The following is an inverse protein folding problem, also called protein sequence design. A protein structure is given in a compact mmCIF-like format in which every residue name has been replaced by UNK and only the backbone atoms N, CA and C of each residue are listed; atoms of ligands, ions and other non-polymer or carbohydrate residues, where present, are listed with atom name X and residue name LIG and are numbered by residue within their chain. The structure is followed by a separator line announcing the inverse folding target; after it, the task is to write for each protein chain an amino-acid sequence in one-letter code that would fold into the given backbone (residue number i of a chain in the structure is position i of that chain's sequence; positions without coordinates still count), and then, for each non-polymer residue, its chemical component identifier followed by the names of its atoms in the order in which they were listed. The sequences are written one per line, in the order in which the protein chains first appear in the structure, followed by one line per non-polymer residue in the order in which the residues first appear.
data_IF_500410486477
#
_entry.id   IF_500410486477
#
_cell.length_a   1.000
_cell.length_b   1.000
_cell.length_c   1.000
_cell.angle_alpha   90.00
_cell.angle_beta   90.00
_cell.angle_gamma   90.00
#
_symmetry.space_group_name_H-M   'P 1'
#
loop_
_entity.id
_entity.type
_entity.pdbx_description
1 polymer ?
#
# COMPACT_ATOMS: atom_id res chain seq x y z
N UNK A 1 0.16 7.58 11.28
CA UNK A 1 0.97 7.24 12.28
C UNK A 1 1.10 8.51 13.10
N UNK A 2 0.88 8.58 14.26
CA UNK A 2 0.79 10.14 14.43
C UNK A 2 1.97 10.53 15.63
N UNK A 3 2.20 9.57 15.88
CA UNK A 3 2.93 9.79 17.23
C UNK A 3 4.65 10.29 16.52
N UNK A 4 4.53 9.75 15.31
CA UNK A 4 5.93 10.45 14.85
C UNK A 4 5.95 12.09 14.35
N UNK A 5 4.76 12.56 14.72
CA UNK A 5 4.43 14.01 14.25
C UNK A 5 5.69 15.24 14.98
N UNK A 6 6.21 14.30 16.07
CA UNK A 6 7.42 14.99 16.80
C UNK A 6 8.86 14.37 16.91
N UNK A 7 9.69 15.54 17.50
CA UNK A 7 11.06 14.84 17.20
C UNK A 7 11.27 13.46 18.25
N UNK A 8 10.82 12.65 18.61
CA UNK A 8 10.71 12.03 20.09
C UNK A 8 11.81 10.79 19.21
N UNK A 9 12.48 10.95 18.45
CA UNK A 9 14.06 10.50 17.84
C UNK A 9 15.19 10.85 18.83
N UNK A 10 15.11 12.40 19.09
CA UNK A 10 16.08 12.84 19.83
C UNK A 10 15.81 12.45 21.50
N UNK A 11 15.13 11.81 22.42
CA UNK A 11 14.29 11.74 23.37
C UNK A 11 15.18 9.90 24.01
N UNK A 12 15.50 9.12 23.03
CA UNK A 12 15.97 7.98 23.52
C UNK A 12 14.50 6.91 23.06
N UNK A 13 13.78 7.50 22.04
CA UNK A 13 12.72 6.44 21.62
C UNK A 13 12.95 5.58 20.85
N UNK A 14 13.54 4.21 21.28
CA UNK A 14 14.44 3.02 20.62
C UNK A 14 13.88 3.10 19.00
N UNK A 15 12.02 2.83 18.88
CA UNK A 15 11.56 2.64 17.86
C UNK A 15 11.62 3.95 16.60
N UNK A 16 11.88 4.98 16.94
CA UNK A 16 11.84 6.24 16.24
C UNK A 16 13.33 6.21 15.64
N UNK A 17 14.18 5.99 16.85
CA UNK A 17 15.54 6.45 16.56
C UNK A 17 16.01 5.35 15.30
N UNK A 18 15.37 4.05 15.01
CA UNK A 18 15.76 3.37 14.59
C UNK A 18 15.03 3.72 13.11
N UNK A 19 13.73 3.95 12.98
CA UNK A 19 13.44 4.37 11.58
C UNK A 19 13.57 5.42 11.24
N UNK A 20 14.42 6.73 11.66
CA UNK A 20 14.61 7.70 11.22
C UNK A 20 16.17 7.93 11.01
N UNK A 21 16.89 6.74 11.58
CA UNK A 21 18.43 6.94 11.29
C UNK A 21 18.97 6.40 9.67
N UNK A 22 18.74 6.99 8.69
CA UNK A 22 19.21 6.37 7.14
C UNK A 22 20.63 5.15 7.08
N UNK A 23 21.27 5.16 8.35
CA UNK A 23 22.03 3.75 8.38
C UNK A 23 21.76 2.42 8.99
N UNK A 24 20.34 2.96 9.10
CA UNK A 24 20.30 1.27 9.97
C UNK A 24 18.29 1.15 8.88
N UNK A 25 17.71 1.99 8.70
CA UNK A 25 16.36 2.20 8.34
C UNK A 25 16.61 2.27 6.22
N UNK A 26 17.45 2.79 6.10
CA UNK A 26 17.55 2.91 4.54
C UNK A 26 17.13 4.72 3.94
N UNK A 27 17.50 5.04 3.21
CA UNK A 27 17.30 6.23 1.95
C UNK A 27 16.07 6.84 2.57
N UNK A 28 14.78 5.91 3.26
CA UNK A 28 12.99 6.09 2.99
C UNK A 28 12.77 5.98 4.53
N UNK A 29 12.16 7.22 5.03
CA UNK A 29 11.34 7.20 5.71
C UNK A 29 9.91 6.75 5.63
N UNK A 30 8.90 7.82 5.56
CA UNK A 30 7.54 7.64 5.33
C UNK A 30 7.24 7.05 3.96
N UNK A 31 8.31 7.06 3.07
CA UNK A 31 7.77 6.22 1.66
C UNK A 31 8.36 4.66 1.91
N UNK A 32 9.72 4.30 2.72
CA UNK A 32 9.89 3.07 2.78
C UNK A 32 8.72 2.17 4.17
N UNK A 33 8.24 3.24 5.01
CA UNK A 33 7.23 1.89 6.32
C UNK A 33 6.02 2.02 5.28
N UNK A 34 5.38 2.89 5.19
CA UNK A 34 4.10 3.35 4.40
C UNK A 34 3.31 3.55 3.38
N UNK A 35 4.97 4.46 2.51
CA UNK A 35 4.65 4.26 0.96
C UNK A 35 4.50 3.04 0.01
N UNK A 36 5.40 2.33 0.55
CA UNK A 36 5.27 1.33 -0.08
C UNK A 36 4.32 0.36 -0.10
N UNK A 37 3.22 0.07 1.21
CA UNK A 37 1.92 0.01 1.31
C UNK A 37 1.13 0.20 0.08
N UNK A 38 0.92 1.78 -0.13
CA UNK A 38 0.37 2.27 -0.71
C UNK A 38 0.44 2.10 -2.37
N UNK A 39 1.82 2.15 -2.60
CA UNK A 39 2.38 1.73 -3.90
C UNK A 39 2.08 0.33 -4.17
N UNK A 40 2.13 -0.76 -3.78
CA UNK A 40 2.00 -2.31 -3.89
C UNK A 40 0.38 -2.47 -4.20
N UNK A 41 -0.10 -1.67 -3.26
CA UNK A 41 -1.33 -2.12 -3.18
C UNK A 41 -2.44 -1.39 -4.30
N UNK A 42 -1.60 -0.28 -4.84
CA UNK A 42 -2.18 0.73 -6.04
C UNK A 42 -1.81 -0.55 -7.72
N UNK A 43 -0.91 -1.34 -7.70
CA UNK A 43 -0.59 -1.79 -8.37
C UNK A 43 -1.20 -3.20 -8.57
N UNK A 44 -1.79 -3.72 -7.07
CA UNK A 44 -1.99 -4.98 -6.83
C UNK A 44 -3.76 -4.93 -7.57
N UNK A 45 -4.60 -4.05 -7.26
CA UNK A 45 -5.65 -3.67 -6.92
C UNK A 45 -6.09 -3.64 -8.47
N UNK A 46 -5.43 -2.13 -9.17
CA UNK A 46 -5.75 -2.21 -10.49
C UNK A 46 -4.99 -3.12 -11.53
N UNK A 47 -4.17 -4.17 -11.47
CA UNK A 47 -3.45 -5.15 -12.21
C UNK A 47 -2.76 -4.01 -13.23
N UNK A 48 -2.14 -3.05 -12.54
CA UNK A 48 -1.29 -2.16 -13.62
C UNK A 48 0.19 -2.16 -13.04
N UNK A 49 0.98 -1.43 -14.06
CA UNK A 49 2.38 -1.13 -13.67
C UNK A 49 2.55 0.58 -14.04
N UNK A 50 3.16 0.64 -12.93
CA UNK A 50 4.01 2.26 -12.94
C UNK A 50 4.93 2.44 -13.54
N UNK A 51 5.00 3.07 -14.21
CA UNK A 51 6.23 3.01 -15.16
C UNK A 51 7.33 4.31 -15.37
N UNK A 52 6.35 5.34 -14.91
CA UNK A 52 6.81 7.07 -14.27
C UNK A 52 6.40 7.57 -13.34
N UNK A 53 7.33 7.99 -12.44
CA UNK A 53 6.70 8.67 -10.88
C UNK A 53 7.29 10.46 -11.22
N UNK A 54 6.70 10.96 -10.20
CA UNK A 54 6.93 12.37 -9.91
C UNK A 54 6.81 12.81 -8.58
N UNK A 55 7.47 12.94 -7.99
CA UNK A 55 7.48 12.26 -6.37
C UNK A 55 8.18 13.98 -5.60
N UNK A 56 7.57 14.18 -4.62
CA UNK A 56 7.75 15.97 -3.88
C UNK A 56 8.01 14.54 -2.38
N UNK A 57 8.93 14.51 -1.65
CA UNK A 57 9.34 14.61 -0.17
C UNK A 57 10.03 15.63 0.48
N UNK A 58 8.94 15.86 1.86
CA UNK A 58 9.57 16.34 2.82
C UNK A 58 9.34 16.15 4.06
N UNK A 59 10.65 16.57 4.72
CA UNK A 59 10.11 15.99 6.22
C UNK A 59 10.26 17.98 6.98
N UNK A 60 8.95 16.73 7.69
CA UNK A 60 8.51 18.52 8.27
C UNK A 60 8.98 18.46 9.90
N UNK A 61 9.48 17.37 10.30
CA UNK A 61 9.71 17.47 11.87
C UNK A 61 11.51 18.23 11.91
N UNK A 62 11.48 19.44 12.39
CA UNK A 62 12.79 19.71 12.85
C UNK A 62 13.95 18.49 12.77
N UNK A 63 15.08 18.43 12.29
CA UNK A 63 16.02 18.04 12.74
C UNK A 63 15.96 16.29 12.61
N UNK A 64 14.88 16.04 11.63
CA UNK A 64 14.60 14.44 11.36
C UNK A 64 15.59 14.83 9.97
N UNK A 65 15.85 13.08 9.67
CA UNK A 65 17.06 13.06 8.64
C UNK A 65 16.28 12.35 7.37
N UNK A 66 15.05 11.94 7.60
CA UNK A 66 14.53 11.10 6.64
C UNK A 66 13.27 11.81 6.35
N UNK A 67 12.65 11.80 5.16
CA UNK A 67 10.96 12.39 4.75
C UNK A 67 9.99 11.33 6.15
N UNK A 68 9.05 12.76 5.96
CA UNK A 68 7.75 11.87 7.18
C UNK A 68 7.00 12.58 6.09
N UNK A 69 6.19 12.79 5.21
CA UNK A 69 5.10 13.17 3.96
C UNK A 69 6.04 13.04 2.54
N UNK A 70 5.14 12.26 1.72
CA UNK A 70 5.24 11.97 0.19
C UNK A 70 4.01 12.47 -0.60
N UNK A 71 4.18 13.46 -1.32
CA UNK A 71 3.08 13.31 -2.39
C UNK A 71 3.67 13.00 -3.61
N UNK A 72 2.83 12.22 -4.33
CA UNK A 72 3.35 11.53 -5.70
C UNK A 72 2.49 11.44 -6.57
N UNK A 73 3.04 11.67 -7.93
CA UNK A 73 1.82 11.30 -9.11
C UNK A 73 2.88 10.23 -10.00
N UNK A 74 1.50 9.44 -10.14
CA UNK A 74 2.07 8.19 -11.09
C UNK A 74 1.58 8.30 -12.26
N UNK A 75 1.89 7.67 -13.33
CA UNK A 75 2.17 6.95 -14.20
C UNK A 75 1.87 5.74 -14.44
N UNK A 76 0.81 5.23 -15.35
CA UNK A 76 0.73 3.70 -15.76
C UNK A 76 0.72 2.99 -16.80
N UNK A 77 1.52 2.21 -17.37
CA UNK A 77 1.65 1.98 -18.71
C UNK A 77 0.16 2.09 -19.02
N UNK A 78 -0.78 1.15 -18.90
CA UNK A 78 -2.01 1.44 -19.68
C UNK A 78 -2.72 2.57 -19.59
N UNK A 79 -1.66 3.65 -19.36
CA UNK A 79 -2.44 5.53 -19.69
C UNK A 79 -2.72 5.84 -18.30
N UNK A 80 -3.47 5.08 -17.30
CA UNK A 80 -3.85 5.65 -15.76
C UNK A 80 -2.87 6.57 -15.69
N UNK A 81 -3.74 6.86 -14.74
CA UNK A 81 -2.82 8.04 -13.68
C UNK A 81 -2.95 8.01 -12.26
N UNK A 82 -2.19 8.30 -11.22
CA UNK A 82 -2.44 7.77 -10.41
C UNK A 82 -1.35 8.93 -9.30
N UNK A 83 -2.39 9.13 -7.90
CA UNK A 83 -1.76 10.19 -6.89
C UNK A 83 -1.55 9.46 -5.32
N UNK A 84 -0.68 9.42 -4.86
CA UNK A 84 -0.07 8.86 -3.48
C UNK A 84 -0.10 9.70 -2.80
N UNK A 85 -0.49 10.14 -1.31
CA UNK A 85 0.12 10.40 -0.11
C UNK A 85 0.19 9.83 0.77
N UNK A 86 1.17 9.39 1.45
CA UNK A 86 1.50 9.38 2.84
C UNK A 86 2.15 10.07 4.00
N UNK A 87 1.91 10.01 4.80
CA UNK A 87 2.11 10.77 5.83
C UNK A 87 2.70 10.61 7.54
N UNK A 88 3.39 10.42 7.84
CA UNK A 88 3.83 9.93 9.41
C UNK A 88 3.20 11.35 10.51
N UNK A 89 2.62 12.32 9.68
CA UNK A 89 2.45 13.49 10.57
C UNK A 89 1.59 14.17 10.29
N UNK A 90 0.38 13.32 9.76
CA UNK A 90 -0.77 13.86 9.83
C UNK A 90 -1.81 13.47 11.13
N UNK A 91 -1.74 14.18 12.31
CA UNK A 91 -2.74 14.18 13.20
C UNK A 91 -4.23 13.57 12.94
N UNK A 92 -4.93 12.81 13.62
CA UNK A 92 -6.06 12.31 13.43
C UNK A 92 -6.02 10.90 12.79
N UNK A 93 -5.13 10.43 12.47
CA UNK A 93 -5.08 9.26 11.30
C UNK A 93 -3.99 8.21 11.54
N UNK A 94 -4.60 6.84 12.70
CA UNK A 94 -3.79 6.14 13.23
C UNK A 94 -3.59 5.03 11.93
N UNK A 95 -4.56 4.84 11.42
CA UNK A 95 -3.80 4.29 9.81
C UNK A 95 -5.23 4.35 8.54
N UNK A 96 -5.17 5.00 7.95
CA UNK A 96 -5.58 6.44 7.22
C UNK A 96 -5.53 5.06 5.80
N UNK A 97 -4.92 3.74 5.59
CA UNK A 97 -4.96 3.27 4.38
C UNK A 97 -6.09 3.70 3.57
N UNK A 98 -6.32 4.21 2.43
CA UNK A 98 -7.43 4.22 1.80
C UNK A 98 -6.97 4.06 0.46
N UNK A 99 -7.41 3.33 -0.52
CA UNK A 99 -7.55 3.02 -2.15
C UNK A 99 -8.95 3.33 -3.11
N UNK A 100 -8.37 4.23 -4.06
CA UNK A 100 -9.63 4.88 -4.68
C UNK A 100 -9.45 4.44 -6.36
N UNK A 101 -10.20 3.76 -6.90
CA UNK A 101 -10.30 3.85 -8.44
C UNK A 101 -11.21 3.94 -8.87
N UNK A 102 -10.91 5.27 -10.12
CA UNK A 102 -11.89 5.68 -11.27
C UNK A 102 -11.66 5.10 -12.54
N UNK A 103 -13.03 3.95 -12.87
CA UNK A 103 -13.12 3.85 -14.28
C UNK A 103 -14.23 4.54 -14.83
N UNK A 104 -14.10 4.10 -15.85
CA UNK A 104 -15.45 4.73 -17.22
C UNK A 104 -17.09 4.34 -17.04
N UNK A 105 -16.62 3.04 -16.09
CA UNK A 105 -18.45 2.54 -15.42
C UNK A 105 -18.39 3.06 -14.38
N UNK A 106 -17.42 2.82 -13.37
CA UNK A 106 -17.71 2.67 -11.78
C UNK A 106 -16.51 3.18 -11.20
N UNK A 107 -16.43 3.72 -10.36
CA UNK A 107 -15.65 4.21 -9.01
C UNK A 107 -15.84 3.34 -7.97
N UNK A 108 -14.48 2.57 -7.14
CA UNK A 108 -14.39 1.85 -6.23
C UNK A 108 -13.56 3.05 -5.04
N UNK A 109 -14.38 2.48 -3.76
CA UNK A 109 -13.14 2.83 -2.60
C UNK A 109 -13.18 2.01 -1.41
N UNK A 110 -12.41 2.30 -1.00
CA UNK A 110 -11.61 1.26 0.12
C UNK A 110 -11.34 1.78 1.23
N UNK A 111 -11.27 1.74 2.68
CA UNK A 111 -10.40 1.81 3.39
C UNK A 111 -10.15 0.74 4.80
N UNK A 112 -9.12 0.44 5.14
CA UNK A 112 -8.55 -0.60 6.23
C UNK A 112 -9.26 -0.10 7.60
N UNK A 113 -9.18 0.63 7.67
CA UNK A 113 -10.13 1.14 8.70
C UNK A 113 -11.52 0.30 9.10
N UNK A 114 -12.28 0.19 7.82
CA UNK A 114 -13.40 -0.55 7.61
C UNK A 114 -12.94 -1.58 6.93
N UNK A 115 -12.51 -2.38 6.76
CA UNK A 115 -12.05 -3.35 6.05
C UNK A 115 -13.08 -4.80 5.52
N UNK A 116 -14.11 -4.75 5.92
CA UNK A 116 -15.32 -5.81 5.60
C UNK A 116 -16.35 -4.72 4.61
N UNK A 117 -15.80 -3.47 3.95
CA UNK A 117 -16.53 -2.89 3.03
C UNK A 117 -15.85 -2.37 2.49
N UNK A 118 -16.64 -2.24 1.28
CA UNK A 118 -16.24 -1.11 -0.27
C UNK A 118 -16.97 -0.36 -0.74
N UNK A 119 -16.99 0.71 -0.91
CA UNK A 119 -18.18 1.40 -2.21
C UNK A 119 -17.27 1.37 -3.38
N UNK A 120 -19.18 0.98 -3.87
CA UNK A 120 -18.97 0.54 -5.50
C UNK A 120 -19.54 2.23 -5.68
N UNK A 121 -19.38 2.57 -6.79
CA UNK A 121 -20.50 3.76 -7.32
C UNK A 121 -20.41 3.73 -8.89
N UNK A 122 -21.25 3.03 -9.63
CA UNK A 122 -21.69 2.97 -10.99
C UNK A 122 -21.84 4.43 -11.34
N UNK A 123 -22.04 4.73 -12.62
CA UNK A 123 -21.72 5.69 -13.26
C UNK A 123 -23.27 6.25 -13.54
N UNK A 124 -23.98 7.39 -13.08
CA UNK A 124 -25.34 7.53 -13.17
C UNK A 124 -25.73 6.50 -12.18
N UNK A 125 -25.70 5.64 -10.91
CA UNK A 125 -26.68 4.93 -10.44
C UNK A 125 -26.38 5.48 -8.71
N UNK A 126 -27.19 5.10 -7.67
CA UNK A 126 -26.94 5.13 -6.45
C UNK A 126 -25.40 4.35 -6.25
N UNK A 127 -24.97 5.21 -5.39
CA UNK A 127 -24.02 4.45 -4.47
C UNK A 127 -24.65 2.95 -4.23
N UNK A 128 -23.19 1.80 -4.10
CA UNK A 128 -23.62 0.69 -3.25
C UNK A 128 -22.44 0.17 -2.18
N UNK A 129 -22.98 -0.28 -0.99
CA UNK A 129 -21.74 -0.81 -0.19
C UNK A 129 -21.95 -2.27 -0.48
N UNK A 130 -20.56 -2.69 -0.41
CA UNK A 130 -20.30 -3.72 -1.27
C UNK A 130 -19.57 -4.48 0.67
N UNK A 131 -19.99 -5.95 0.80
CA UNK A 131 -19.61 -6.36 1.93
C UNK A 131 -18.81 -7.56 2.04
N UNK A 132 -17.79 -7.52 2.88
CA UNK A 132 -16.91 -9.11 2.78
C UNK A 132 -18.06 -10.24 2.76
N UNK A 133 -17.80 -11.09 1.88
CA UNK A 133 -18.33 -12.48 1.96
C UNK A 133 -20.12 -12.10 1.70
N UNK A 134 -20.51 -11.19 1.61
CA UNK A 134 -21.97 -10.71 0.88
C UNK A 134 -22.80 -11.18 -0.07
N UNK A 135 -23.70 -10.45 -0.23
CA UNK A 135 -24.20 -11.45 -1.56
C UNK A 135 -23.57 -10.93 -3.22
N UNK A 136 -22.45 -10.03 -3.58
CA UNK A 136 -21.63 -9.72 -4.46
C UNK A 136 -20.70 -10.31 -4.21
N UNK A 137 -20.09 -11.53 -3.41
CA UNK A 137 -19.02 -12.09 -2.86
C UNK A 137 -18.71 -13.49 -4.50
N UNK A 138 -17.88 -13.25 -4.94
CA UNK A 138 -17.16 -14.01 -6.01
C UNK A 138 -16.23 -15.34 -5.39
N UNK A 139 -16.19 -16.18 -6.31
CA UNK A 139 -14.90 -16.95 -6.11
C UNK A 139 -13.80 -17.13 -5.06
N UNK A 140 -12.91 -16.01 -5.93
CA UNK A 140 -11.84 -15.41 -5.37
C UNK A 140 -11.44 -14.29 -3.92
N UNK A 141 -12.98 -13.75 -3.89
CA UNK A 141 -13.54 -13.24 -2.29
C UNK A 141 -14.08 -14.77 -1.13
N UNK A 142 -14.24 -15.42 -1.63
CA UNK A 142 -14.65 -16.33 -0.56
C UNK A 142 -14.04 -17.44 -0.73
N UNK A 143 -12.68 -17.42 -1.64
CA UNK A 143 -11.36 -18.69 -1.28
C UNK A 143 -10.24 -17.72 0.20
N UNK A 144 -10.47 -16.20 0.14
CA UNK A 144 -9.76 -15.46 1.54
C UNK A 144 -10.38 -15.13 2.67
N UNK A 145 -12.19 -15.84 2.54
CA UNK A 145 -12.81 -15.20 3.81
C UNK A 145 -12.79 -16.46 4.59
N UNK A 146 -12.72 -16.42 6.08
CA UNK A 146 -12.71 -17.22 6.50
C UNK A 146 -14.19 -17.56 7.93
N UNK A 147 -15.07 -16.42 8.14
CA UNK A 147 -16.18 -16.50 8.71
C UNK A 147 -17.53 -15.52 7.83
N UNK A 148 -18.53 -16.29 8.23
CA UNK A 148 -20.02 -15.91 7.39
C UNK A 148 -19.71 -13.95 7.10
N UNK A 149 -20.81 -13.56 6.40
CA UNK A 149 -20.85 -12.17 6.19
C UNK A 149 -21.68 -11.64 7.66
N UNK A 150 -21.24 -10.61 7.79
CA UNK A 150 -21.89 -9.64 9.55
C UNK A 150 -20.65 -10.31 10.26
N UNK A 151 -20.47 -11.17 10.24
CA UNK A 151 -18.85 -11.47 11.48
C UNK A 151 -17.43 -10.67 10.73
N UNK A 152 -16.98 -9.74 11.96
CA UNK A 152 -16.29 -8.86 11.29
C UNK A 152 -14.77 -10.15 11.06
N UNK A 153 -14.10 -9.50 9.88
CA UNK A 153 -12.28 -10.03 9.76
C UNK A 153 -11.22 -8.65 9.48
N UNK A 154 -10.23 -8.62 9.76
CA UNK A 154 -9.67 -7.88 10.00
C UNK A 154 -7.87 -7.82 10.17
N UNK A 155 -7.02 -7.15 10.39
CA UNK A 155 -5.58 -7.20 10.27
C UNK A 155 -5.06 -8.47 10.55
N UNK A 156 -5.85 -9.82 11.65
CA UNK A 156 -5.28 -10.98 12.12
C UNK A 156 -5.60 -11.73 10.63
N UNK A 157 -6.78 -11.75 10.06
CA UNK A 157 -7.07 -12.76 8.63
C UNK A 157 -6.22 -12.28 7.85
N UNK A 158 -6.17 -10.89 7.32
CA UNK A 158 -5.40 -10.57 6.56
C UNK A 158 -3.98 -11.00 6.33
N UNK A 159 -3.25 -11.41 7.72
CA UNK A 159 -2.34 -11.74 7.81
C UNK A 159 -2.11 -13.28 7.56
N UNK A 160 -3.04 -13.43 8.36
CA UNK A 160 -3.43 -15.41 8.06
C UNK A 160 -3.34 -15.56 6.43
N UNK A 161 -4.28 -14.57 5.93
CA UNK A 161 -4.30 -14.93 4.02
C UNK A 161 -2.69 -14.82 3.84
N UNK A 162 -2.45 -13.79 3.89
CA UNK A 162 -1.00 -13.97 3.10
C UNK A 162 0.33 -14.96 3.74
N UNK A 163 0.21 -15.57 4.67
CA UNK A 163 0.91 -16.20 5.42
C UNK A 163 0.64 -17.59 4.72
N UNK A 164 -0.87 -17.87 4.47
CA UNK A 164 -1.45 -19.44 3.86
C UNK A 164 -0.88 -19.34 2.29
N UNK A 165 -1.29 -18.02 1.92
CA UNK A 165 -0.32 -18.07 0.60
C UNK A 165 0.49 -18.11 0.26
N UNK A 166 1.62 -17.57 0.94
CA UNK A 166 3.52 -18.31 1.10
C UNK A 166 3.36 -19.85 1.40
N UNK A 167 2.87 -20.42 2.59
CA UNK A 167 2.75 -22.11 2.69
C UNK A 167 2.65 -22.24 1.39
N UNK A 168 1.01 -22.49 0.60
CA UNK A 168 0.92 -22.78 -0.37
C UNK A 168 2.15 -22.78 -1.59
N UNK A 169 2.60 -21.82 -2.01
CA UNK A 169 3.25 -21.60 -2.73
C UNK A 169 5.05 -22.66 -2.60
N UNK A 170 5.41 -22.36 -0.64
CA UNK A 170 6.34 -23.49 -0.51
C UNK A 170 6.06 -24.62 -0.82
N UNK A 171 5.07 -25.41 -0.57
CA UNK A 171 5.45 -26.51 -0.34
C UNK A 171 4.57 -27.10 -1.99
N UNK A 172 4.47 -25.96 -2.71
CA UNK A 172 4.50 -26.25 -3.90
C UNK A 172 6.14 -26.49 -4.72
N UNK A 173 6.70 -26.06 -4.48
CA UNK A 173 8.05 -25.83 -4.95
C UNK A 173 8.81 -26.86 -4.04
N UNK A 174 8.47 -27.43 -2.91
CA UNK A 174 8.53 -28.68 -2.05
C UNK A 174 9.14 -29.80 -3.20
N UNK A 175 7.25 -29.57 -3.68
CA UNK A 175 6.65 -31.01 -4.32
C UNK A 175 7.34 -30.80 -5.56
N UNK A 176 8.13 -30.28 -6.22
CA UNK A 176 8.42 -29.63 -7.31
C UNK A 176 7.69 -29.14 -8.20
N UNK A 177 6.22 -28.88 -8.02
CA UNK A 177 4.99 -28.10 -8.65
C UNK A 177 5.25 -26.83 -8.71
N UNK A 178 4.71 -26.30 -9.94
CA UNK A 178 4.37 -24.36 -9.69
C UNK A 178 3.37 -24.55 -8.46
N UNK A 179 2.68 -23.43 -8.27
CA UNK A 179 2.25 -22.84 -7.31
C UNK A 179 0.63 -23.03 -7.63
N UNK A 180 -0.30 -23.18 -7.53
CA UNK A 180 -1.80 -22.23 -8.23
C UNK A 180 -1.61 -21.05 -8.47
N UNK A 181 -2.63 -21.26 -9.52
CA UNK A 181 -2.92 -19.75 -9.96
C UNK A 181 -3.25 -18.95 -9.74
N UNK A 182 -4.48 -19.91 -8.54
CA UNK A 182 -5.34 -18.67 -7.68
C UNK A 182 -4.16 -18.00 -6.42
N UNK A 183 -3.07 -18.76 -6.21
CA UNK A 183 -2.56 -18.49 -4.71
C UNK A 183 -1.37 -16.64 -5.44
N UNK A 184 -1.96 -16.34 -4.19
CA UNK A 184 -1.43 -14.78 -4.74
C UNK A 184 -0.39 -14.00 -3.48
N UNK A 185 0.80 -13.92 -3.43
CA UNK A 185 1.54 -13.26 -2.46
C UNK A 185 2.93 -12.19 -3.25
N UNK A 186 3.44 -11.49 -2.50
CA UNK A 186 4.64 -10.30 -2.90
C UNK A 186 5.86 -11.56 -3.00
N UNK A 187 6.09 -11.67 -4.07
CA UNK A 187 7.19 -12.02 -4.89
C UNK A 187 8.73 -10.90 -4.44
N UNK A 188 9.36 -12.06 -5.22
CA UNK A 188 10.46 -11.41 -4.96
C UNK A 188 10.56 -9.96 -6.15
N UNK A 189 10.15 -10.05 -6.89
CA UNK A 189 9.85 -9.16 -7.59
C UNK A 189 9.16 -7.90 -7.37
N UNK A 190 8.17 -8.19 -6.74
CA UNK A 190 7.65 -6.98 -5.90
C UNK A 190 8.32 -6.35 -4.86
N UNK A 191 9.31 -7.23 -4.10
CA UNK A 191 10.06 -6.52 -3.66
C UNK A 191 11.35 -5.67 -4.04
N UNK A 192 11.83 -6.12 -4.95
CA UNK A 192 12.75 -5.25 -5.54
C UNK A 192 12.40 -3.97 -6.59
N UNK A 193 10.53 -4.43 -6.60
CA UNK A 193 10.31 -2.93 -7.41
C UNK A 193 9.94 -2.17 -6.72
N UNK A 194 9.19 -2.38 -4.97
CA UNK A 194 8.99 -1.66 -4.17
C UNK A 194 10.83 -0.64 -3.64
N UNK A 195 11.71 -1.24 -3.58
CA UNK A 195 13.12 -0.37 -3.50
C UNK A 195 13.12 0.20 -4.77
N UNK A 196 12.77 -0.03 -5.99
CA UNK A 196 13.20 0.36 -7.70
C UNK A 196 12.18 2.08 -6.89
N UNK A 197 10.87 1.65 -6.26
CA UNK A 197 10.18 2.91 -6.27
C UNK A 197 10.59 3.76 -4.92
N UNK A 198 11.12 3.57 -4.01
CA UNK A 198 11.64 4.30 -3.26
C UNK A 198 12.83 4.77 -3.54
N UNK A 199 13.86 4.15 -4.24
CA UNK A 199 15.00 5.15 -4.90
C UNK A 199 14.54 6.15 -5.84
N UNK A 200 13.64 5.65 -7.05
CA UNK A 200 13.40 6.78 -7.85
C UNK A 200 12.48 7.63 -7.46
N UNK A 201 11.69 8.05 -6.57
CA UNK A 201 10.94 8.55 -5.57
C UNK A 201 12.14 9.43 -5.02
N UNK A 202 13.33 8.86 -4.39
CA UNK A 202 14.41 10.17 -3.37
C UNK A 202 14.74 10.64 -4.81
N UNK A 203 15.11 10.49 -6.07
CA UNK A 203 15.89 10.68 -7.13
C UNK A 203 15.11 11.88 -8.01
N UNK A 204 13.63 11.97 -8.02
CA UNK A 204 12.73 12.42 -8.53
C UNK A 204 12.80 13.92 -7.63
N UNK A 205 12.73 13.46 -6.53
CA UNK A 205 12.26 14.32 -5.52
C UNK A 205 13.71 15.43 -5.34
N UNK A 206 14.82 15.14 -5.63
CA UNK A 206 15.98 16.13 -5.54
C UNK A 206 15.79 16.43 -6.72
N UNK A 207 16.22 16.11 -7.55
CA UNK A 207 15.68 16.98 -8.86
C UNK A 207 14.73 17.90 -9.12
N UNK A 208 14.46 18.15 -8.01
CA UNK A 208 13.29 19.24 -8.49
C UNK A 208 11.73 18.80 -8.54
N UNK A 209 11.33 17.28 -8.72
CA UNK A 209 10.34 16.81 -8.95
C UNK A 209 9.98 16.72 -10.10
N UNK A 210 10.84 15.95 -10.66
CA UNK A 210 10.96 15.44 -11.93
C UNK A 210 10.27 14.49 -12.65
N UNK A 211 9.36 13.91 -13.46
CA UNK A 211 9.19 12.51 -14.18
C UNK A 211 10.21 12.26 -14.40
N UNK A 212 10.09 10.85 -13.74
CA UNK A 212 11.38 9.83 -13.78
C UNK A 212 10.84 8.42 -13.84
N UNK A 213 11.50 7.82 -14.85
CA UNK A 213 10.75 6.32 -15.12
C UNK A 213 11.07 5.19 -13.90
N UNK A 214 10.49 4.48 -13.58
CA UNK A 214 10.37 3.66 -12.56
C UNK A 214 11.46 2.42 -12.96
#
# INVERSE_FOLDING_TARGET
QDWLAENIEATGHKQAEWRSDPARSGAGGCIGDIGTHAFNLAEFVTAGTVRELCAEMTTFVEGRRLDDDIQILLRFEGGAKGFLWASQVAPGHENGLKIRVYGEKAALEWVQAEPNRMILSPLGRNQEIVTRNGPGANAASKRVSRIPAGHPEGYLEGFANLYTEIADAIAAADAGRAAPADVLYPTLADGLRGLAFIETSIRSSKAGGVWTKL
#
